data_IF_539761509151
#
_entry.id   IF_539761509151
#
_cell.length_a   1.000
_cell.length_b   1.000
_cell.length_c   1.000
_cell.angle_alpha   90.00
_cell.angle_beta   90.00
_cell.angle_gamma   90.00
#
_symmetry.space_group_name_H-M   'P 1'
#
loop_
_entity.id
_entity.type
_entity.pdbx_description
1 polymer ?
#
# COMPACT_ATOMS: atom_id res chain seq x y z
N UNK A 1 4.26 6.51 4.81
CA UNK A 1 4.10 7.68 4.10
C UNK A 1 2.35 8.28 4.23
N UNK A 2 1.50 7.46 4.07
CA UNK A 2 -0.10 8.11 4.85
C UNK A 2 0.07 9.08 5.67
N UNK A 3 0.37 8.19 6.70
CA UNK A 3 0.44 8.97 8.23
C UNK A 3 1.49 10.21 8.25
N UNK A 4 2.78 10.50 7.38
CA UNK A 4 3.56 11.25 7.78
C UNK A 4 2.42 12.45 6.55
N UNK A 5 2.30 11.59 5.50
CA UNK A 5 1.15 12.75 4.89
C UNK A 5 -0.10 14.02 5.49
N UNK A 6 -0.77 12.93 6.52
CA UNK A 6 -1.94 13.24 7.18
C UNK A 6 -1.58 14.29 8.81
N UNK A 7 0.16 14.28 9.12
CA UNK A 7 1.08 15.05 9.80
C UNK A 7 0.90 16.22 9.09
N UNK A 8 1.51 15.89 7.77
CA UNK A 8 1.37 17.75 7.06
C UNK A 8 0.07 18.17 6.71
N UNK A 9 -0.76 17.60 6.00
CA UNK A 9 -2.55 18.15 6.36
C UNK A 9 -2.69 18.85 7.54
N UNK A 10 -2.65 18.26 8.69
CA UNK A 10 -2.93 18.74 10.05
C UNK A 10 -1.77 19.51 10.12
N UNK A 11 -0.57 19.76 10.01
CA UNK A 11 0.14 20.88 10.30
C UNK A 11 -0.30 22.11 9.14
N UNK A 12 -0.98 21.88 7.92
CA UNK A 12 -1.77 22.98 7.13
C UNK A 12 -3.28 23.60 7.96
N UNK A 13 -3.45 22.96 8.09
CA UNK A 13 -4.81 23.00 9.09
C UNK A 13 -4.88 23.55 10.52
N UNK A 14 -3.95 23.48 11.22
CA UNK A 14 -3.83 23.73 12.58
C UNK A 14 -2.53 24.94 13.26
N UNK A 15 -1.72 24.69 11.93
CA UNK A 15 -0.38 25.29 12.43
C UNK A 15 0.53 24.84 13.16
N UNK A 16 0.43 23.55 13.79
CA UNK A 16 1.23 22.55 15.35
C UNK A 16 2.35 22.55 14.49
N UNK A 17 3.51 23.16 14.82
CA UNK A 17 4.94 23.21 14.39
C UNK A 17 5.53 21.77 14.56
N UNK A 18 5.19 20.88 15.21
CA UNK A 18 6.05 19.51 15.79
C UNK A 18 5.45 18.65 14.72
N UNK A 19 4.19 18.98 14.14
CA UNK A 19 3.72 17.88 13.00
C UNK A 19 4.65 17.50 11.96
N UNK A 20 5.39 18.98 11.30
CA UNK A 20 6.58 18.84 10.51
C UNK A 20 7.38 17.74 10.83
N UNK A 21 8.54 17.66 11.55
CA UNK A 21 9.96 16.63 12.00
C UNK A 21 9.03 15.24 12.00
N UNK A 22 7.10 15.38 12.81
CA UNK A 22 6.80 14.15 12.93
C UNK A 22 6.77 13.57 11.80
N UNK A 23 5.98 14.38 10.29
CA UNK A 23 5.69 13.56 9.16
C UNK A 23 7.06 13.47 8.46
N UNK A 24 8.17 14.15 8.78
CA UNK A 24 9.36 13.65 8.54
C UNK A 24 10.22 11.98 8.76
N UNK A 25 9.87 12.43 10.17
CA UNK A 25 10.15 11.20 11.14
C UNK A 25 9.54 9.44 10.47
N UNK A 26 8.28 10.35 10.40
CA UNK A 26 7.02 8.72 9.76
C UNK A 26 7.60 8.57 8.09
N UNK A 27 7.99 9.46 7.53
CA UNK A 27 8.29 8.80 6.20
C UNK A 27 9.67 8.57 5.74
N UNK A 28 10.54 9.26 7.09
CA UNK A 28 11.66 8.34 6.85
C UNK A 28 11.86 6.88 7.53
N UNK A 29 10.95 6.59 8.55
CA UNK A 29 10.81 5.50 9.02
C UNK A 29 10.34 4.08 7.75
N UNK A 30 9.58 4.69 7.32
CA UNK A 30 9.21 4.08 6.14
C UNK A 30 9.99 3.79 4.64
N UNK A 31 11.03 4.95 4.66
CA UNK A 31 11.98 4.75 3.63
C UNK A 31 13.05 4.01 3.86
N UNK A 32 13.11 3.53 5.10
CA UNK A 32 14.34 2.59 6.06
C UNK A 32 13.82 1.12 6.24
N UNK A 33 12.38 0.79 5.82
CA UNK A 33 11.91 -0.14 5.24
C UNK A 33 11.17 -0.83 4.44
N UNK A 34 11.43 0.43 3.43
CA UNK A 34 10.90 0.09 1.89
C UNK A 34 11.66 1.51 0.96
N UNK A 35 12.93 0.92 0.15
CA UNK A 35 13.36 2.31 -0.53
C UNK A 35 12.12 2.48 -1.75
N UNK A 36 11.24 2.15 -2.24
CA UNK A 36 9.91 2.37 -2.74
C UNK A 36 9.62 3.58 -2.23
N UNK A 37 9.49 3.64 -0.83
CA UNK A 37 9.06 4.77 -0.37
C UNK A 37 9.57 6.04 -0.17
N UNK A 38 10.79 6.01 0.00
CA UNK A 38 12.17 7.19 -0.26
C UNK A 38 11.95 7.96 -1.88
N UNK A 39 11.66 6.95 -2.86
CA UNK A 39 10.99 7.56 -3.53
C UNK A 39 10.00 8.99 -3.55
N UNK A 40 9.54 8.79 -2.63
CA UNK A 40 8.12 9.54 -1.91
C UNK A 40 8.51 10.90 -1.83
N UNK A 41 9.89 11.04 -1.38
CA UNK A 41 10.69 12.13 -1.28
C UNK A 41 10.48 13.30 -2.17
N UNK A 42 11.02 13.67 -3.21
CA UNK A 42 10.52 14.42 -4.35
C UNK A 42 9.33 15.26 -4.41
N UNK A 43 7.94 13.74 -4.08
CA UNK A 43 6.58 14.96 -4.46
C UNK A 43 6.42 15.37 -2.91
N UNK A 44 7.15 14.72 -2.05
CA UNK A 44 6.88 15.41 -0.99
C UNK A 44 7.30 16.79 -0.13
N UNK A 45 8.54 17.20 -1.27
CA UNK A 45 8.81 18.17 -0.99
C UNK A 45 8.07 19.54 -1.54
N UNK A 46 7.49 18.80 -2.72
CA UNK A 46 6.92 19.36 -3.66
C UNK A 46 5.43 20.38 -2.93
N UNK A 47 4.97 18.91 -2.24
CA UNK A 47 3.82 19.25 -1.44
C UNK A 47 3.87 19.92 -0.17
N UNK A 48 4.87 20.03 0.58
CA UNK A 48 5.75 20.80 1.68
C UNK A 48 5.60 22.14 0.97
N UNK A 49 6.44 22.17 0.39
CA UNK A 49 6.71 23.73 -0.19
C UNK A 49 5.30 24.10 -0.38
N UNK A 50 4.29 23.99 -1.19
CA UNK A 50 2.86 24.65 -0.97
C UNK A 50 2.11 24.51 0.25
N UNK A 51 2.23 23.84 1.02
CA UNK A 51 1.56 23.51 2.34
C UNK A 51 2.23 24.72 3.30
N UNK A 52 3.26 25.28 3.31
CA UNK A 52 3.82 25.89 4.40
C UNK A 52 3.81 27.03 3.75
N UNK A 53 3.75 28.55 4.51
CA UNK A 53 3.53 29.87 4.39
C UNK A 53 5.11 30.29 4.02
N UNK A 54 5.29 31.05 2.79
CA UNK A 54 6.41 31.58 2.10
C UNK A 54 7.42 32.50 3.21
N UNK A 55 6.66 33.30 4.23
CA UNK A 55 7.45 33.75 5.53
C UNK A 55 8.41 33.17 6.45
N UNK A 56 7.99 31.56 6.54
CA UNK A 56 8.73 30.55 7.08
C UNK A 56 9.08 29.04 6.74
N UNK A 57 8.83 29.35 4.92
CA UNK A 57 9.40 28.39 3.94
C UNK A 57 10.35 27.64 4.71
N UNK A 58 11.48 28.15 4.89
CA UNK A 58 13.61 27.77 5.08
C UNK A 58 13.40 27.34 6.41
N UNK A 59 12.85 27.81 7.49
CA UNK A 59 12.78 26.92 8.84
C UNK A 59 11.51 25.65 8.57
N UNK A 60 10.56 25.54 8.10
CA UNK A 60 9.66 24.65 8.33
C UNK A 60 9.98 23.50 6.97
N UNK A 61 10.63 23.69 6.15
CA UNK A 61 11.44 22.47 5.34
C UNK A 61 12.67 22.09 6.09
N UNK A 62 13.36 22.86 6.51
CA UNK A 62 14.48 22.28 7.59
C UNK A 62 13.81 21.14 8.85
N UNK A 63 12.84 21.82 9.42
CA UNK A 63 11.91 20.99 10.50
C UNK A 63 11.40 19.47 9.65
N UNK A 64 11.21 19.10 8.69
CA UNK A 64 10.91 18.29 8.16
C UNK A 64 11.82 17.70 7.37
N UNK A 65 12.84 18.38 7.33
CA UNK A 65 13.72 17.55 6.47
C UNK A 65 14.74 16.89 7.38
N UNK A 66 14.68 17.46 8.31
CA UNK A 66 16.18 17.00 9.02
C UNK A 66 16.11 15.33 9.43
N UNK A 67 14.59 15.52 9.88
CA UNK A 67 14.42 13.27 10.64
C UNK A 67 14.52 12.29 9.13
N UNK A 68 14.32 13.33 7.84
CA UNK A 68 14.64 12.58 6.67
C UNK A 68 16.03 12.63 6.31
N UNK A 69 16.55 13.05 6.30
CA UNK A 69 18.09 13.43 6.43
C UNK A 69 19.00 12.81 7.03
N UNK A 70 18.29 12.11 8.41
CA UNK A 70 19.12 11.55 9.11
C UNK A 70 18.78 9.73 8.83
N UNK A 71 17.62 9.82 8.31
CA UNK A 71 16.85 8.42 7.84
C UNK A 71 17.91 8.35 6.21
N UNK A 72 18.29 9.35 5.49
CA UNK A 72 18.75 8.82 4.13
C UNK A 72 20.53 8.27 4.48
N UNK A 73 21.35 9.22 5.96
CA UNK A 73 21.98 8.88 6.38
C UNK A 73 22.02 7.57 7.09
N UNK A 74 21.48 7.21 7.23
CA UNK A 74 21.18 5.72 8.20
C UNK A 74 21.17 4.74 6.85
N UNK A 75 20.47 4.44 5.64
CA UNK A 75 20.25 4.18 4.45
C UNK A 75 21.33 4.08 3.87
N UNK A 76 22.32 5.25 3.47
CA UNK A 76 23.55 5.35 3.17
C UNK A 76 24.76 4.32 3.62
N UNK A 77 24.75 4.62 5.26
CA UNK A 77 25.66 4.14 5.91
C UNK A 77 25.51 2.55 6.07
N UNK A 78 24.07 2.09 6.08
CA UNK A 78 23.64 0.58 5.53
C UNK A 78 24.03 0.37 4.21
N UNK A 79 24.03 0.66 2.84
CA UNK A 79 24.18 0.43 1.73
C UNK A 79 25.47 0.15 1.75
N UNK A 80 26.54 1.19 2.58
CA UNK A 80 27.85 1.49 2.34
C UNK A 80 28.30 0.08 3.54
N UNK A 81 27.82 -0.01 4.20
CA UNK A 81 28.46 -1.62 4.97
C UNK A 81 28.01 -2.43 4.56
N UNK A 82 27.16 -2.84 3.45
CA UNK A 82 26.78 -3.88 2.40
C UNK A 82 27.44 -4.24 1.43
N UNK A 83 27.49 -2.69 0.79
CA UNK A 83 28.16 -2.84 -0.48
C UNK A 83 29.51 -2.42 -1.35
N UNK A 84 30.07 -1.67 -0.13
CA UNK A 84 30.84 -0.84 0.22
C UNK A 84 30.44 0.53 -0.98
N UNK A 85 29.36 0.78 -0.95
CA UNK A 85 29.42 2.07 -2.10
C UNK A 85 27.59 2.84 -1.62
N UNK A 86 27.54 3.97 -1.25
CA UNK A 86 26.37 4.20 -0.49
C UNK A 86 25.39 4.08 -0.97
N UNK A 87 25.62 4.59 -2.92
CA UNK A 87 24.68 4.92 -3.59
C UNK A 87 24.60 3.31 -4.32
N UNK A 88 24.62 2.36 -3.58
CA UNK A 88 24.86 0.86 -4.16
C UNK A 88 23.53 0.29 -3.52
N UNK A 89 22.19 -0.13 -3.59
CA UNK A 89 21.23 0.17 -3.03
C UNK A 89 20.62 -1.97 -3.51
N UNK A 90 21.02 -2.68 -4.30
CA UNK A 90 21.20 -4.21 -4.58
C UNK A 90 19.56 -3.99 -5.68
N UNK A 91 19.13 -3.09 -5.67
CA UNK A 91 17.78 -2.80 -6.85
C UNK A 91 18.30 -2.25 -8.43
N UNK A 92 18.12 -2.79 -9.63
CA UNK A 92 18.45 -2.09 -10.74
C UNK A 92 17.52 -1.22 -11.10
N UNK A 93 18.62 0.09 -11.51
CA UNK A 93 18.37 1.18 -12.06
C UNK A 93 18.06 1.36 -13.16
N UNK A 94 17.49 0.70 -13.97
CA UNK A 94 17.09 0.76 -15.08
C UNK A 94 15.77 0.93 -15.64
N UNK A 95 15.20 2.07 -16.36
CA UNK A 95 14.21 2.81 -16.45
C UNK A 95 13.50 2.55 -17.89
N UNK A 96 14.18 1.36 -18.72
CA UNK A 96 13.63 1.10 -20.00
C UNK A 96 12.41 0.96 -20.59
N UNK A 97 11.31 0.18 -19.78
CA UNK A 97 10.13 -0.37 -19.58
C UNK A 97 9.28 0.67 -20.78
N UNK A 98 8.68 0.16 -21.96
CA UNK A 98 7.76 1.06 -22.45
C UNK A 98 6.71 1.36 -21.30
N UNK A 99 6.31 2.87 -21.34
CA UNK A 99 5.67 3.61 -20.17
C UNK A 99 3.98 2.80 -20.43
N UNK A 100 3.48 2.56 -21.71
CA UNK A 100 2.11 2.29 -21.66
C UNK A 100 2.26 1.06 -21.23
N UNK A 101 3.41 -0.14 -21.30
CA UNK A 101 3.48 -1.45 -21.23
C UNK A 101 3.69 -1.27 -19.29
N UNK A 102 3.90 -0.82 -18.60
CA UNK A 102 4.25 -0.49 -17.08
C UNK A 102 2.83 -0.21 -16.49
N UNK A 103 2.39 1.11 -17.46
CA UNK A 103 0.58 1.50 -17.04
C UNK A 103 -0.11 0.22 -16.68
N UNK A 104 -0.12 0.06 -17.87
CA UNK A 104 -1.25 -1.55 -18.21
C UNK A 104 -0.96 -2.17 -17.45
N UNK A 105 0.32 -2.69 -17.12
CA UNK A 105 0.70 -4.07 -16.50
C UNK A 105 0.28 -3.37 -15.11
N UNK A 106 0.79 -2.21 -14.05
CA UNK A 106 0.40 -2.32 -12.79
C UNK A 106 -1.18 -1.80 -12.52
N UNK A 107 -1.83 -1.23 -13.44
CA UNK A 107 -3.42 -1.18 -13.67
C UNK A 107 -4.64 -2.85 -13.55
N UNK A 108 -3.99 -3.14 -14.32
CA UNK A 108 -4.75 -3.90 -15.29
C UNK A 108 -4.40 -5.85 -15.31
N UNK A 109 -3.04 -6.25 -15.22
CA UNK A 109 -2.31 -6.88 -15.91
C UNK A 109 -3.04 -8.70 -14.74
N UNK A 110 -2.93 -9.60 -15.17
CA UNK A 110 -3.57 -10.42 -14.55
C UNK A 110 -2.93 -11.38 -13.22
N UNK A 111 -1.29 -11.15 -13.57
CA UNK A 111 -0.93 -11.51 -12.52
C UNK A 111 -0.60 -10.16 -10.93
N UNK A 112 -0.39 -8.88 -11.10
CA UNK A 112 -0.33 -7.65 -10.25
C UNK A 112 -0.76 -6.66 -10.42
N UNK A 113 -2.09 -6.80 -11.58
CA UNK A 113 -2.96 -5.09 -11.83
C UNK A 113 -3.62 -4.94 -10.61
N UNK A 114 -3.90 -3.72 -10.43
CA UNK A 114 -4.34 -3.01 -9.06
C UNK A 114 -5.89 -3.12 -9.26
N UNK A 115 -6.63 -3.61 -10.44
CA UNK A 115 -7.88 -3.76 -10.54
C UNK A 115 -8.23 -5.07 -10.15
N UNK A 116 -7.33 -5.98 -10.89
CA UNK A 116 -7.56 -7.60 -10.14
C UNK A 116 -7.71 -7.30 -9.03
N UNK A 117 -6.71 -7.18 -8.06
CA UNK A 117 -6.22 -7.57 -6.56
C UNK A 117 -6.35 -6.55 -5.67
N UNK A 118 -7.52 -5.38 -6.20
CA UNK A 118 -7.44 -4.65 -5.42
C UNK A 118 -8.40 -3.60 -5.71
N UNK A 119 -9.93 -4.45 -6.43
CA UNK A 119 -11.12 -3.46 -6.79
C UNK A 119 -11.37 -2.76 -6.24
N UNK A 120 -11.29 -2.70 -4.49
CA UNK A 120 -11.95 -1.68 -3.38
C UNK A 120 -11.22 -0.99 -3.48
N UNK A 121 -9.67 -0.79 -4.21
CA UNK A 121 -9.17 0.51 -4.06
C UNK A 121 -9.04 1.56 -5.11
N UNK A 122 -9.40 0.60 -6.10
CA UNK A 122 -10.08 1.43 -7.66
C UNK A 122 -11.48 2.10 -7.48
N UNK A 123 -12.61 1.56 -6.64
CA UNK A 123 -14.07 2.17 -5.99
C UNK A 123 -13.64 2.94 -5.00
N UNK A 124 -12.61 3.11 -4.21
CA UNK A 124 -11.99 3.78 -3.19
C UNK A 124 -11.55 5.17 -3.90
N UNK A 125 -11.22 5.07 -5.13
CA UNK A 125 -9.75 6.18 -5.71
C UNK A 125 -11.33 7.15 -6.42
N UNK A 126 -11.93 6.08 -7.28
CA UNK A 126 -13.32 6.73 -8.03
C UNK A 126 -14.08 7.51 -7.08
N UNK A 127 -14.45 6.75 -5.98
CA UNK A 127 -15.67 7.35 -4.82
C UNK A 127 -14.93 9.16 -4.75
N UNK A 128 -13.46 9.19 -4.28
CA UNK A 128 -12.71 10.32 -3.99
C UNK A 128 -12.98 11.27 -5.02
N UNK A 129 -12.33 11.21 -6.16
CA UNK A 129 -11.91 11.69 -7.30
C UNK A 129 -13.97 12.20 -7.63
N UNK A 130 -14.64 11.51 -8.01
CA UNK A 130 -15.76 11.77 -8.17
C UNK A 130 -16.68 13.04 -7.28
N UNK A 131 -16.59 12.62 -6.25
CA UNK A 131 -16.94 13.21 -4.52
C UNK A 131 -16.53 14.77 -4.37
N UNK A 132 -18.58 15.80 -4.78
CA UNK A 132 -17.73 17.17 -4.55
C UNK A 132 -17.34 17.34 -2.99
N UNK A 133 -17.26 16.45 -2.01
CA UNK A 133 -16.73 16.68 -0.90
C UNK A 133 -15.52 17.20 -0.42
N UNK A 134 -14.70 16.75 -1.17
CA UNK A 134 -13.22 16.53 -1.33
C UNK A 134 -12.64 18.02 -2.28
N UNK A 135 -12.32 18.58 -1.43
CA UNK A 135 -11.27 20.10 -2.64
C UNK A 135 -10.21 19.65 -3.49
N UNK A 136 -10.12 20.75 -3.97
CA UNK A 136 -9.41 20.30 -5.04
C UNK A 136 -7.98 20.14 -4.80
N UNK A 137 -7.24 20.15 -3.26
CA UNK A 137 -5.91 20.27 -2.88
C UNK A 137 -5.91 18.91 -2.88
N UNK A 138 -6.91 18.18 -1.56
CA UNK A 138 -7.05 16.76 -1.39
C UNK A 138 -6.91 15.49 -2.71
N UNK A 139 -7.81 16.46 -3.72
CA UNK A 139 -7.62 15.30 -5.17
C UNK A 139 -6.46 15.54 -6.05
N UNK A 140 -5.94 17.05 -5.93
CA UNK A 140 -4.68 17.06 -6.84
C UNK A 140 -3.52 16.16 -6.28
N UNK A 141 -3.34 16.07 -4.81
CA UNK A 141 -2.48 15.52 -4.01
C UNK A 141 -2.62 14.14 -4.24
N UNK A 142 -3.75 13.65 -3.91
CA UNK A 142 -3.98 12.11 -4.17
C UNK A 142 -3.50 11.48 -5.91
N UNK A 143 -4.01 12.43 -7.03
CA UNK A 143 -4.00 12.26 -8.03
C UNK A 143 -2.60 12.33 -8.18
N UNK A 144 -1.81 13.47 -7.68
CA UNK A 144 0.03 13.30 -7.99
C UNK A 144 0.68 12.29 -7.56
N UNK A 145 0.18 11.86 -6.03
CA UNK A 145 0.59 11.29 -5.36
C UNK A 145 0.71 9.41 -6.59
N UNK A 146 -0.63 9.65 -6.52
CA UNK A 146 -1.15 7.91 -7.26
C UNK A 146 -0.30 8.21 -8.91
N UNK A 147 -0.09 9.36 -9.37
CA UNK A 147 0.24 9.23 -10.66
C UNK A 147 2.23 9.27 -10.45
N UNK A 148 2.64 9.96 -10.02
CA UNK A 148 3.86 9.73 -9.33
C UNK A 148 4.40 8.48 -9.15
N UNK A 149 3.58 7.50 -8.53
CA UNK A 149 4.08 5.83 -7.90
C UNK A 149 3.36 5.12 -9.24
N UNK A 150 2.81 5.62 -10.02
CA UNK A 150 2.38 4.53 -10.90
C UNK A 150 3.31 5.16 -12.15
N UNK A 151 4.05 6.39 -12.43
CA UNK A 151 4.69 6.55 -13.76
C UNK A 151 6.01 6.04 -13.41
N UNK A 152 6.54 6.56 -12.00
CA UNK A 152 8.02 5.99 -12.07
C UNK A 152 8.02 4.19 -11.85
N UNK A 153 7.25 3.70 -11.71
CA UNK A 153 7.22 1.92 -11.94
C UNK A 153 6.91 1.52 -12.61
N UNK A 154 6.19 2.47 -13.54
CA UNK A 154 5.90 2.02 -15.16
C UNK A 154 6.99 2.17 -15.97
N UNK A 155 8.05 2.74 -15.77
CA UNK A 155 8.93 3.12 -16.33
C UNK A 155 10.29 2.04 -15.74
N UNK A 156 10.35 1.61 -14.42
CA UNK A 156 11.15 0.70 -14.20
C UNK A 156 11.21 -0.30 -14.79
N UNK A 157 12.40 -1.25 -14.91
CA UNK A 157 12.84 -2.88 -16.05
C UNK A 157 11.57 -3.61 -15.25
N UNK A 158 11.70 -3.30 -13.42
CA UNK A 158 10.84 -4.53 -12.64
C UNK A 158 9.27 -3.93 -12.92
N UNK A 159 8.41 -3.74 -13.29
CA UNK A 159 7.69 -2.62 -12.98
C UNK A 159 6.54 -3.71 -12.66
N UNK A 160 6.87 -4.84 -12.28
CA UNK A 160 5.84 -6.21 -12.33
C UNK A 160 6.51 -6.31 -10.43
N UNK A 161 7.46 -5.71 -10.01
CA UNK A 161 8.07 -5.49 -8.15
C UNK A 161 8.48 -7.42 -7.73
N UNK A 162 8.96 -7.45 -8.42
CA UNK A 162 9.43 -9.09 -8.42
C UNK A 162 8.12 -10.04 -8.14
N UNK A 163 8.15 -10.90 -7.26
CA UNK A 163 7.68 -12.39 -7.16
C UNK A 163 7.05 -12.17 -6.17
N UNK A 164 6.18 -11.64 -5.91
CA UNK A 164 5.16 -11.01 -5.15
C UNK A 164 3.85 -10.78 -5.50
N UNK A 165 2.66 -11.32 -4.14
CA UNK A 165 0.80 -10.83 -4.40
C UNK A 165 0.61 -9.65 -4.84
N UNK A 166 -0.17 -9.43 -5.94
CA UNK A 166 -0.58 -8.08 -6.36
C UNK A 166 0.36 -7.02 -6.10
N UNK A 167 -0.41 -5.26 -6.57
CA UNK A 167 0.40 -4.40 -6.76
C UNK A 167 1.07 -3.55 -6.16
N UNK A 168 2.36 -4.10 -5.30
CA UNK A 168 2.95 -3.89 -4.52
C UNK A 168 3.50 -2.27 -4.75
N UNK A 169 4.21 -2.22 -5.97
CA UNK A 169 4.93 -0.84 -5.97
C UNK A 169 3.46 0.13 -5.80
N UNK A 170 2.54 0.08 -5.79
CA UNK A 170 1.12 1.15 -5.37
C UNK A 170 0.75 1.63 -4.37
N UNK A 171 0.83 0.35 -3.27
CA UNK A 171 1.25 -0.31 -1.68
C UNK A 171 0.82 1.37 -1.26
N UNK A 172 2.08 2.12 -1.28
CA UNK A 172 1.94 3.37 -0.54
C UNK A 172 1.18 4.36 -1.02
N UNK A 173 0.32 4.47 -1.60
CA UNK A 173 -0.84 5.20 -2.44
C UNK A 173 -2.19 4.66 -2.04
N UNK A 174 -2.26 3.21 -1.88
CA UNK A 174 -3.37 2.86 -2.10
C UNK A 174 -3.85 3.38 -0.52
N UNK A 175 -3.52 3.43 0.60
CA UNK A 175 -4.55 4.08 1.51
C UNK A 175 -5.74 5.41 1.88
N UNK A 176 -4.67 5.82 0.66
CA UNK A 176 -5.51 7.36 0.03
C UNK A 176 -6.93 7.16 -0.74
N UNK A 177 -7.20 5.43 -0.88
CA UNK A 177 -8.49 5.13 -1.23
C UNK A 177 -9.45 5.07 -0.34
N UNK A 178 -8.99 5.09 0.52
CA UNK A 178 -9.61 4.55 1.63
C UNK A 178 -10.25 5.97 2.29
N UNK A 179 -10.03 7.26 1.67
CA UNK A 179 -10.60 8.52 2.21
C UNK A 179 -12.01 8.39 1.41
N UNK A 180 -12.17 7.97 -0.20
CA UNK A 180 -13.37 7.40 -0.65
C UNK A 180 -14.64 6.85 -0.12
N UNK A 181 -13.57 5.61 0.18
CA UNK A 181 -14.43 4.54 0.51
C UNK A 181 -15.30 5.04 2.17
N UNK A 182 -14.61 5.77 2.68
CA UNK A 182 -15.54 6.84 4.02
C UNK A 182 -16.47 7.56 3.44
N UNK A 183 -16.31 7.79 2.48
CA UNK A 183 -16.96 9.24 2.23
C UNK A 183 -18.47 8.34 1.10
N UNK A 184 -18.12 7.30 0.67
CA UNK A 184 -19.14 6.13 0.21
C UNK A 184 -19.92 5.47 1.48
N UNK A 185 -19.39 5.01 2.23
CA UNK A 185 -19.98 4.63 3.24
C UNK A 185 -20.90 5.40 4.35
N UNK A 186 -20.46 6.56 4.10
CA UNK A 186 -21.09 7.75 4.87
C UNK A 186 -22.65 7.98 4.58
N UNK A 187 -22.27 7.49 3.20
CA UNK A 187 -24.01 7.87 2.36
C UNK A 187 -25.03 6.72 1.72
N UNK A 188 -24.21 5.69 1.83
CA UNK A 188 -24.68 4.14 1.69
C UNK A 188 -25.93 3.79 2.84
N UNK A 189 -26.99 3.64 1.96
CA UNK A 189 -27.93 2.62 3.21
C UNK A 189 -27.08 1.59 3.19
N UNK A 190 -27.70 0.65 4.27
CA UNK A 190 -26.20 -0.53 5.02
C UNK A 190 -25.34 -0.06 4.63
N UNK A 191 -25.14 0.92 5.13
CA UNK A 191 -23.27 0.97 5.12
C UNK A 191 -22.22 0.09 5.93
N UNK A 192 -23.02 -0.54 7.04
CA UNK A 192 -22.67 -1.58 7.47
C UNK A 192 -22.09 -2.84 6.61
N UNK A 193 -22.95 -3.32 6.17
CA UNK A 193 -23.04 -4.72 5.35
C UNK A 193 -22.18 -4.43 4.16
N UNK A 194 -22.29 -3.22 3.09
CA UNK A 194 -21.44 -2.66 2.60
C UNK A 194 -20.03 -3.02 2.58
N UNK A 195 -19.79 -2.12 3.84
CA UNK A 195 -18.40 -2.29 4.69
C UNK A 195 -18.01 -3.58 4.61
N UNK A 196 -18.58 -4.23 5.51
CA UNK A 196 -18.55 -5.88 5.96
C UNK A 196 -17.75 -6.37 4.45
N UNK A 197 -18.64 -6.43 3.41
CA UNK A 197 -18.91 -6.86 2.16
C UNK A 197 -17.32 -6.91 1.76
N UNK A 198 -16.95 -5.35 1.72
CA UNK A 198 -16.34 -4.91 0.37
C UNK A 198 -14.50 -5.36 1.58
N UNK A 199 -15.04 -5.30 2.71
CA UNK A 199 -13.22 -5.74 3.63
C UNK A 199 -13.37 -7.24 3.67
N UNK A 200 -14.39 -8.42 3.39
CA UNK A 200 -14.55 -9.36 3.64
C UNK A 200 -13.68 -9.62 2.04
N UNK A 201 -14.18 -9.70 0.93
CA UNK A 201 -13.70 -9.25 -0.16
C UNK A 201 -12.40 -9.40 -0.29
N UNK A 202 -11.72 -8.15 0.49
CA UNK A 202 -10.27 -7.61 0.24
C UNK A 202 -9.61 -8.42 0.78
N UNK A 203 -10.32 -8.79 2.57
CA UNK A 203 -9.44 -9.77 3.01
C UNK A 203 -9.50 -11.20 2.91
N UNK A 204 -10.62 -11.65 2.19
CA UNK A 204 -10.47 -13.15 0.97
C UNK A 204 -9.07 -12.99 0.16
N UNK A 205 -9.44 -12.34 -1.07
CA UNK A 205 -8.44 -11.71 -1.53
C UNK A 205 -6.72 -11.72 -1.29
N UNK A 206 -6.58 -10.89 -0.16
CA UNK A 206 -5.49 -11.31 0.58
C UNK A 206 -4.96 -12.47 1.36
N UNK A 207 -6.01 -13.32 1.57
CA UNK A 207 -5.52 -14.25 2.36
C UNK A 207 -5.36 -15.51 1.36
N UNK A 208 -5.74 -15.25 0.73
CA UNK A 208 -5.64 -16.17 -0.99
C UNK A 208 -3.65 -16.31 -1.26
N UNK A 209 -3.13 -14.90 -0.36
CA UNK A 209 -2.03 -14.45 -0.89
C UNK A 209 -0.92 -14.99 0.39
N UNK A 210 -1.43 -16.00 1.63
CA UNK A 210 -1.25 -16.99 2.43
C UNK A 210 -0.68 -18.14 1.83
N UNK A 211 -1.69 -18.41 1.51
CA UNK A 211 -2.28 -19.84 0.96
C UNK A 211 -1.52 -20.43 -0.41
N UNK A 212 -0.56 -19.32 -1.13
CA UNK A 212 0.62 -19.58 -2.47
C UNK A 212 1.95 -19.57 -1.51
N UNK A 213 2.96 -19.79 -1.70
CA UNK A 213 4.10 -19.72 -1.74
C UNK A 213 4.73 -19.02 -3.35
N UNK A 214 4.38 -17.97 -3.02
CA UNK A 214 4.23 -16.84 -4.08
C UNK A 214 5.92 -17.34 -5.15
N UNK A 215 6.57 -16.80 -4.38
CA UNK A 215 7.94 -17.26 -4.79
C UNK A 215 8.36 -18.53 -5.30
N UNK A 216 8.45 -19.66 -4.65
CA UNK A 216 8.38 -20.67 -5.48
C UNK A 216 7.39 -20.77 -6.46
N UNK A 217 6.52 -20.40 -6.86
CA UNK A 217 5.51 -20.55 -7.90
C UNK A 217 6.20 -19.80 -9.05
N UNK A 218 6.54 -19.06 -9.27
CA UNK A 218 7.06 -18.46 -10.13
C UNK A 218 8.47 -18.84 -10.28
N UNK A 219 9.22 -19.48 -9.49
CA UNK A 219 10.61 -20.04 -9.68
C UNK A 219 10.33 -21.54 -10.24
N UNK A 220 9.35 -22.40 -10.01
CA UNK A 220 9.00 -23.60 -10.53
C UNK A 220 8.26 -23.25 -11.87
N UNK A 221 7.36 -22.74 -12.32
CA UNK A 221 6.94 -22.00 -13.57
C UNK A 221 8.68 -21.73 -14.27
N UNK A 222 9.27 -20.68 -13.81
CA UNK A 222 10.46 -20.33 -14.74
C UNK A 222 11.24 -21.38 -14.81
N UNK A 223 11.32 -22.43 -13.88
CA UNK A 223 12.36 -23.48 -14.35
C UNK A 223 12.11 -24.12 -15.51
N UNK A 224 10.63 -24.71 -15.25
CA UNK A 224 9.29 -25.21 -16.69
C UNK A 224 9.54 -24.74 -17.82
N UNK A 225 10.14 -23.64 -18.12
CA UNK A 225 10.15 -22.75 -19.22
C UNK A 225 8.95 -21.66 -19.75
N UNK A 226 8.01 -21.75 -18.20
CA UNK A 226 7.14 -20.85 -18.89
C UNK A 226 7.76 -19.25 -18.90
N UNK A 227 7.72 -17.96 -19.47
CA UNK A 227 7.69 -16.85 -19.97
C UNK A 227 7.04 -15.99 -18.26
N UNK A 228 8.07 -14.97 -17.91
CA UNK A 228 7.23 -14.10 -16.91
C UNK A 228 5.88 -13.45 -17.38
N UNK A 229 5.78 -12.99 -18.95
CA UNK A 229 4.91 -12.15 -19.45
C UNK A 229 3.85 -13.03 -19.35
N UNK A 230 3.66 -13.99 -19.38
CA UNK A 230 2.62 -15.42 -19.44
C UNK A 230 1.83 -15.31 -18.34
N UNK A 231 2.59 -15.05 -17.03
CA UNK A 231 2.44 -15.30 -15.86
C UNK A 231 1.90 -14.03 -15.16
N UNK A 232 1.99 -12.97 -16.30
CA UNK A 232 1.73 -11.19 -15.66
C UNK A 232 0.57 -11.17 -16.62
N UNK A 233 0.42 -11.80 -17.88
CA UNK A 233 -0.32 -10.86 -19.23
C UNK A 233 -1.99 -12.36 -19.23
N UNK A 234 -1.81 -13.36 -19.21
CA UNK A 234 -2.49 -14.12 -19.35
C UNK A 234 -3.57 -14.88 -18.36
N UNK A 235 -4.55 -14.33 -18.62
CA UNK A 235 -5.46 -14.85 -17.46
C UNK A 235 -5.70 -16.54 -17.01
N UNK A 236 -5.17 -17.44 -17.77
CA UNK A 236 -4.71 -18.77 -17.31
C UNK A 236 -3.78 -19.18 -16.55
N UNK A 237 -2.69 -18.24 -15.96
CA UNK A 237 -1.91 -18.13 -15.11
C UNK A 237 -2.23 -17.18 -14.20
N UNK A 238 -3.32 -16.46 -14.01
CA UNK A 238 -3.67 -15.74 -12.66
C UNK A 238 -3.89 -16.53 -11.27
N UNK A 239 -3.13 -16.69 -10.62
CA UNK A 239 -2.85 -16.71 -9.49
C UNK A 239 -4.42 -16.69 -8.77
N UNK A 240 -4.98 -15.39 -8.81
CA UNK A 240 -6.16 -15.60 -7.95
C UNK A 240 -6.97 -16.80 -9.03
N UNK A 241 -6.89 -16.84 -10.06
CA UNK A 241 -8.00 -17.74 -10.38
C UNK A 241 -8.40 -19.04 -10.27
N UNK A 242 -6.37 -19.60 -10.75
CA UNK A 242 -6.11 -21.28 -10.84
C UNK A 242 -5.37 -20.97 -9.11
N UNK A 243 -5.89 -20.54 -8.30
CA UNK A 243 -5.56 -20.70 -6.79
C UNK A 243 -5.87 -22.36 -6.10
N UNK A 244 -6.94 -23.16 -6.83
CA UNK A 244 -7.36 -24.21 -6.65
C UNK A 244 -5.78 -25.14 -6.84
N UNK A 245 -4.92 -24.50 -8.65
CA UNK A 245 -4.39 -25.72 -8.86
C UNK A 245 -3.27 -25.61 -8.28
N UNK A 246 -2.75 -24.11 -7.68
CA UNK A 246 -1.28 -23.91 -7.08
C UNK A 246 -1.53 -24.88 -5.77
N UNK A 247 -2.21 -24.35 -4.80
CA UNK A 247 -2.80 -25.25 -3.69
C UNK A 247 -2.30 -26.39 -4.02
N UNK A 248 -3.02 -26.95 -4.56
CA UNK A 248 -3.22 -28.77 -4.79
C UNK A 248 -1.66 -28.82 -5.47
N UNK A 249 -0.86 -28.27 -6.31
CA UNK A 249 0.79 -28.53 -6.33
C UNK A 249 1.44 -27.99 -5.62
N UNK A 250 1.20 -27.58 -4.41
CA UNK A 250 2.73 -26.85 -3.53
C UNK A 250 2.43 -27.93 -2.39
N UNK A 251 3.64 -28.53 -2.30
CA UNK A 251 4.10 -28.98 -0.73
C UNK A 251 4.10 -27.67 0.39
N UNK A 252 3.34 -29.03 1.80
CA UNK A 252 3.75 -27.70 3.12
C UNK A 252 5.12 -27.29 3.01
N UNK A 253 6.11 -27.96 2.80
CA UNK A 253 7.04 -27.64 3.24
C UNK A 253 7.67 -26.52 2.30
N UNK A 254 6.74 -25.72 1.19
CA UNK A 254 7.28 -24.46 0.38
C UNK A 254 6.55 -23.62 1.31
N UNK A 255 5.75 -23.94 2.11
CA UNK A 255 5.08 -22.66 2.73
C UNK A 255 6.12 -22.28 3.74
N UNK A 256 5.57 -20.58 4.46
CA UNK A 256 6.50 -20.07 5.23
C UNK A 256 5.69 -20.50 6.79
N UNK A 257 4.63 -21.53 7.12
CA UNK A 257 4.34 -22.28 7.91
C UNK A 257 5.14 -23.17 8.55
N UNK A 258 6.68 -23.26 7.43
CA UNK A 258 7.34 -24.15 7.98
C UNK A 258 7.96 -23.70 9.13
N UNK A 259 8.50 -22.56 9.10
CA UNK A 259 9.09 -21.64 10.30
C UNK A 259 8.85 -21.49 11.51
N UNK A 260 7.30 -22.19 11.14
CA UNK A 260 6.67 -22.71 12.69
C UNK A 260 6.74 -23.96 13.17
N UNK A 261 7.54 -24.83 12.47
CA UNK A 261 7.57 -26.49 12.82
C UNK A 261 6.27 -26.87 12.35
N UNK A 262 5.65 -26.05 11.15
CA UNK A 262 3.90 -26.69 10.64
C UNK A 262 4.52 -27.63 9.61
N UNK A 263 4.98 -29.14 9.75
CA UNK A 263 5.15 -30.38 8.68
C UNK A 263 4.13 -30.48 8.44
N UNK A 264 2.75 -30.70 8.65
CA UNK A 264 1.32 -31.31 7.87
C UNK A 264 0.03 -30.38 8.09
N UNK A 265 -0.56 -30.02 7.24
CA UNK A 265 -1.76 -29.30 6.90
C UNK A 265 -2.56 -29.83 8.13
N UNK A 266 -3.13 -28.88 9.61
CA UNK A 266 -3.31 -29.19 10.48
C UNK A 266 -4.40 -27.75 11.20
N UNK A 267 -4.58 -28.15 12.50
CA UNK A 267 -5.22 -27.02 13.02
C UNK A 267 -4.23 -25.57 13.16
N UNK A 268 -3.46 -25.58 13.24
CA UNK A 268 -2.34 -24.37 14.01
C UNK A 268 -2.27 -23.60 12.46
N UNK A 269 -2.45 -24.12 11.11
CA UNK A 269 -2.44 -23.06 9.64
C UNK A 269 -4.40 -22.63 10.32
N UNK A 270 -5.44 -23.42 10.24
CA UNK A 270 -6.50 -22.76 10.71
C UNK A 270 -6.72 -21.86 11.60
N UNK A 271 -6.07 -22.03 12.70
CA UNK A 271 -5.85 -20.97 13.98
C UNK A 271 -4.97 -19.96 13.30
N UNK A 272 -4.34 -19.72 12.42
CA UNK A 272 -3.93 -18.54 11.69
C UNK A 272 -4.71 -17.59 10.97
N UNK A 273 -5.85 -18.95 10.07
CA UNK A 273 -6.78 -18.54 9.55
C UNK A 273 -8.13 -17.29 10.41
N UNK A 274 -7.92 -18.22 11.63
CA UNK A 274 -9.18 -18.23 12.84
C UNK A 274 -8.71 -16.50 13.43
N UNK A 275 -7.65 -16.57 13.75
CA UNK A 275 -6.81 -15.72 14.38
C UNK A 275 -6.76 -14.03 13.57
N UNK A 276 -7.04 -13.76 12.49
CA UNK A 276 -6.98 -13.09 11.16
C UNK A 276 -8.38 -12.86 11.13
N UNK A 277 -9.25 -13.65 11.24
CA UNK A 277 -10.79 -13.71 11.59
C UNK A 277 -11.27 -12.87 12.61
N UNK A 278 -10.65 -13.19 13.69
CA UNK A 278 -10.78 -12.27 14.96
C UNK A 278 -10.44 -11.42 15.44
N UNK A 279 -9.70 -11.10 15.03
CA UNK A 279 -9.09 -9.77 14.72
C UNK A 279 -9.48 -8.71 13.61
N UNK A 280 -10.23 -9.06 12.78
CA UNK A 280 -11.18 -8.49 11.65
C UNK A 280 -12.54 -8.08 12.70
N UNK A 281 -13.08 -9.49 13.29
CA UNK A 281 -14.58 -8.98 14.22
C UNK A 281 -13.65 -8.08 15.30
N UNK A 282 -12.85 -8.28 15.90
CA UNK A 282 -12.38 -7.18 16.87
C UNK A 282 -12.72 -5.80 16.48
N UNK A 283 -11.76 -5.47 15.61
CA UNK A 283 -11.96 -3.98 14.98
C UNK A 283 -13.23 -3.97 14.29
N UNK A 284 -13.65 -4.33 13.75
CA UNK A 284 -15.36 -3.88 13.79
C UNK A 284 -15.94 -3.68 14.93
N UNK A 285 -15.59 -4.77 15.92
CA UNK A 285 -16.40 -4.27 17.41
C UNK A 285 -15.57 -2.99 17.69
N UNK A 286 -14.58 -2.67 17.74
CA UNK A 286 -14.14 -1.44 18.21
C UNK A 286 -14.55 -0.14 17.31
N UNK A 287 -14.35 -0.28 15.92
CA UNK A 287 -15.00 0.65 15.10
C UNK A 287 -16.45 0.50 15.51
N UNK A 288 -16.99 -0.23 15.72
CA UNK A 288 -18.69 -0.14 16.03
C UNK A 288 -19.07 0.61 17.77
N UNK A 289 -18.04 0.64 18.62
CA UNK A 289 -18.16 0.87 19.57
C UNK A 289 -17.40 2.72 19.64
N UNK A 290 -16.62 3.17 18.92
CA UNK A 290 -16.34 4.43 18.67
C UNK A 290 -17.49 5.53 17.94
N UNK A 291 -18.28 4.88 16.79
CA UNK A 291 -19.73 5.04 16.33
C UNK A 291 -20.53 5.37 16.78
N UNK A 292 -20.53 4.62 18.07
CA UNK A 292 -22.15 4.68 18.43
C UNK A 292 -21.92 5.64 19.79
N UNK A 293 -20.32 5.78 20.33
CA UNK A 293 -20.29 6.75 21.25
C UNK A 293 -19.63 8.17 20.82
N UNK A 294 -20.12 8.49 18.77
CA UNK A 294 -19.91 9.96 18.16
C UNK A 294 -21.59 9.92 18.14
N UNK A 295 -22.41 8.78 17.66
CA UNK A 295 -23.89 9.32 17.79
C UNK A 295 -24.21 9.96 19.03
N UNK A 296 -23.85 9.58 19.95
CA UNK A 296 -24.65 9.61 21.29
C UNK A 296 -24.03 11.02 21.80
N UNK A 297 -22.98 11.29 21.31
CA UNK A 297 -22.30 12.65 22.04
C UNK A 297 -22.78 13.58 21.36
N UNK A 298 -23.06 13.43 19.83
CA UNK A 298 -24.20 14.41 19.11
C UNK A 298 -25.61 15.09 19.61
N UNK A 299 -26.04 13.97 20.24
CA UNK A 299 -27.59 13.79 20.73
C UNK A 299 -27.90 14.39 21.61
N UNK A 300 -26.46 14.28 22.81
CA UNK A 300 -26.68 15.31 24.21
C UNK A 300 -26.16 16.99 24.00
N UNK A 301 -25.83 17.11 23.26
CA UNK A 301 -25.46 18.52 22.46
C UNK A 301 -26.78 19.55 21.84
N UNK A 302 -27.84 18.83 21.86
CA UNK A 302 -29.20 19.40 20.90
C UNK A 302 -30.26 19.45 22.25
N UNK A 303 -30.01 19.31 23.55
CA UNK A 303 -31.08 19.30 24.50
C UNK A 303 -30.81 20.12 25.50
#
# INVERSE_FOLDING_TARGET
LFAGIHCLWRYRADRILYLLPLSGALIAAGALTRIVVGLAAVPLLVLVWFAVNPKSRFRDLFLFLTPLGVGAEILFAYDYGRFGNPFETGYPIDFDTPLLTGVAGLLFSWGRGLAIYSPVSVIGFAALFLSKRFDRWTKSLTAFLFLFFLVIHAKWSYWYGGWCWGPRLLLPVLPFAGLGLVHLFERADHRRIWGALLFGFGGLINLLAVFVPFSVFYQTAMVHGFKEEWLLWRRRYCPLLNHHELFASTQIEDYDFVWLGVSQWGWPVLLIGLFGLVLAIVGIRRVRRMVWLAETSNTGEKT
#
